data_IF_874198284302
#
_entry.id   IF_874198284302
#
_cell.length_a   1.000
_cell.length_b   1.000
_cell.length_c   1.000
_cell.angle_alpha   90.00
_cell.angle_beta   90.00
_cell.angle_gamma   90.00
#
_symmetry.space_group_name_H-M   'P 1'
#
loop_
_entity.id
_entity.type
_entity.pdbx_description
1 polymer ?
#
# COMPACT_ATOMS: atom_id res chain seq x y z
N UNK A 1 18.93 33.54 31.27
CA UNK A 1 17.62 34.34 31.71
C UNK A 1 16.56 34.97 30.66
N UNK A 2 15.86 34.42 30.36
CA UNK A 2 14.75 35.16 29.72
C UNK A 2 13.89 35.71 30.72
N UNK A 3 13.01 36.58 30.19
CA UNK A 3 12.27 37.01 29.30
C UNK A 3 11.48 38.70 29.13
N UNK A 4 10.95 38.47 28.03
CA UNK A 4 9.75 39.26 27.80
C UNK A 4 8.96 39.21 26.43
N UNK A 5 8.02 38.70 25.89
CA UNK A 5 6.76 38.72 26.40
C UNK A 5 5.58 39.46 26.03
N UNK A 6 4.63 39.64 24.72
CA UNK A 6 3.39 40.04 24.15
C UNK A 6 3.21 39.00 23.08
N UNK A 7 1.98 38.54 22.76
CA UNK A 7 1.09 38.35 23.09
C UNK A 7 -0.29 38.72 22.83
N UNK A 8 -1.10 38.08 21.52
CA UNK A 8 -2.45 38.25 21.71
C UNK A 8 -3.44 36.92 21.24
N UNK A 9 -4.34 36.16 22.07
CA UNK A 9 -5.17 35.35 22.01
C UNK A 9 -6.41 34.90 20.86
N UNK A 10 -6.69 34.04 20.97
CA UNK A 10 -8.04 33.76 21.05
C UNK A 10 -8.47 32.03 20.97
N UNK A 11 -8.69 31.84 22.51
CA UNK A 11 -9.92 30.53 22.27
C UNK A 11 -9.83 29.40 21.96
N UNK A 12 -9.26 28.54 23.05
CA UNK A 12 -9.84 26.58 23.13
C UNK A 12 -11.48 26.50 24.02
N UNK A 13 -11.39 25.34 23.62
CA UNK A 13 -12.85 24.19 23.84
C UNK A 13 -12.28 22.79 23.87
N UNK A 14 -10.98 22.17 24.48
CA UNK A 14 -11.51 21.12 25.66
C UNK A 14 -12.82 20.54 25.73
N UNK A 15 -13.39 19.21 26.22
CA UNK A 15 -12.11 18.45 26.56
C UNK A 15 -12.98 16.75 26.34
N UNK A 16 -12.29 15.61 25.98
CA UNK A 16 -12.14 14.20 27.00
C UNK A 16 -13.27 13.77 27.36
N UNK A 17 -13.78 12.67 26.80
CA UNK A 17 -14.06 11.59 27.84
C UNK A 17 -14.43 9.60 26.51
N UNK A 18 -13.51 9.03 26.50
CA UNK A 18 -13.00 8.14 27.44
C UNK A 18 -14.44 7.30 27.69
N UNK A 19 -14.03 5.70 26.82
CA UNK A 19 -14.09 4.36 27.31
C UNK A 19 -15.72 3.00 27.07
N UNK A 20 -15.42 2.45 27.00
CA UNK A 20 -16.37 0.68 27.16
C UNK A 20 -17.50 1.02 26.33
N UNK A 21 -17.70 -0.10 25.86
CA UNK A 21 -18.23 -1.59 26.06
C UNK A 21 -18.76 -1.69 24.75
N UNK A 22 -18.27 -3.29 24.27
CA UNK A 22 -18.99 -4.68 24.35
C UNK A 22 -20.50 -4.35 23.66
N UNK A 23 -20.96 -4.09 22.14
CA UNK A 23 -22.40 -5.02 22.27
C UNK A 23 -22.13 -6.31 21.82
N UNK A 24 -23.10 -6.90 22.53
CA UNK A 24 -23.24 -8.51 22.47
C UNK A 24 -24.63 -8.55 21.32
N UNK A 25 -24.33 -9.49 20.49
CA UNK A 25 -25.44 -9.69 19.28
C UNK A 25 -26.41 -10.76 20.20
N UNK A 26 -27.77 -9.93 19.62
CA UNK A 26 -29.07 -11.46 19.97
C UNK A 26 -29.41 -11.49 18.30
N UNK A 27 -30.38 -12.47 17.90
CA UNK A 27 -30.23 -13.06 16.82
C UNK A 27 -31.63 -12.30 16.29
N UNK A 28 -31.80 -12.18 15.39
CA UNK A 28 -33.12 -12.09 14.28
C UNK A 28 -34.40 -13.03 14.94
N UNK A 29 -35.47 -12.07 15.11
CA UNK A 29 -36.98 -12.88 15.03
C UNK A 29 -37.94 -12.94 13.53
N UNK A 30 -38.07 -13.62 13.02
CA UNK A 30 -38.83 -13.58 11.91
C UNK A 30 -40.25 -12.73 11.67
N UNK A 31 -40.38 -12.05 10.71
CA UNK A 31 -41.25 -11.11 10.40
C UNK A 31 -42.80 -11.99 9.63
N UNK A 32 -43.48 -11.65 10.94
CA UNK A 32 -44.74 -12.00 10.52
C UNK A 32 -45.77 -11.20 10.08
N UNK A 33 -46.32 -11.17 8.92
CA UNK A 33 -47.10 -10.35 8.40
C UNK A 33 -48.67 -9.86 9.06
N UNK A 34 -48.59 -9.09 9.59
CA UNK A 34 -49.77 -8.28 9.51
C UNK A 34 -50.61 -7.54 8.63
N UNK A 35 -51.69 -7.44 7.71
CA UNK A 35 -52.55 -6.43 7.36
C UNK A 35 -53.71 -6.27 8.19
N UNK A 36 -53.93 -4.86 8.88
CA UNK A 36 -55.22 -4.11 8.24
C UNK A 36 -55.43 -2.68 9.25
N UNK A 37 -56.39 -2.16 8.68
CA UNK A 37 -56.64 -0.57 8.75
C UNK A 37 -56.99 -0.41 10.36
N UNK A 38 -56.56 0.87 10.79
CA UNK A 38 -57.37 1.24 12.25
C UNK A 38 -57.18 2.70 11.68
N UNK A 39 -58.20 3.20 11.35
CA UNK A 39 -58.71 5.07 12.19
C UNK A 39 -58.43 4.83 13.26
N UNK A 40 -58.02 6.50 13.35
CA UNK A 40 -57.47 6.96 14.92
C UNK A 40 -58.33 7.99 15.12
N UNK A 41 -59.17 7.83 15.72
CA UNK A 41 -59.89 9.06 16.35
C UNK A 41 -59.17 9.69 17.79
N UNK A 42 -59.08 10.71 17.61
CA UNK A 42 -58.67 11.19 18.75
C UNK A 42 -59.75 12.03 19.57
N UNK A 43 -59.38 11.91 20.96
CA UNK A 43 -60.45 12.28 22.20
C UNK A 43 -59.83 13.88 23.11
N UNK A 44 -60.52 14.66 22.81
CA UNK A 44 -60.25 15.89 23.71
C UNK A 44 -61.05 17.04 23.32
N UNK A 45 -61.96 17.09 24.47
CA UNK A 45 -62.89 17.97 24.62
C UNK A 45 -62.42 19.10 25.65
N UNK A 46 -62.50 20.48 25.35
CA UNK A 46 -62.96 21.53 26.15
C UNK A 46 -64.21 22.29 26.04
N UNK A 47 -64.83 21.79 27.15
CA UNK A 47 -65.98 23.08 27.32
C UNK A 47 -66.00 24.43 27.63
N UNK A 48 -66.63 25.02 27.09
CA UNK A 48 -67.32 26.68 27.70
C UNK A 48 -68.71 26.55 27.80
N UNK A 49 -68.74 26.78 29.29
CA UNK A 49 -69.72 27.40 29.73
C UNK A 49 -71.05 27.58 29.15
N UNK A 50 -72.35 27.97 29.27
CA UNK A 50 -74.00 28.50 28.89
C UNK A 50 -73.87 29.45 29.18
N UNK A 51 -74.05 30.60 28.77
CA UNK A 51 -74.75 31.99 29.10
C UNK A 51 -76.29 31.78 28.16
N UNK A 52 -77.22 32.37 29.03
CA UNK A 52 -78.96 32.03 28.54
C UNK A 52 -79.33 32.71 28.00
N UNK A 53 -80.39 32.38 26.73
CA UNK A 53 -80.61 33.50 25.97
C UNK A 53 -81.89 34.91 26.17
N UNK A 54 -81.82 35.40 25.02
CA UNK A 54 -82.83 36.72 25.15
C UNK A 54 -83.36 36.54 23.24
N UNK A 55 -84.62 35.78 23.77
CA UNK A 55 -85.61 35.80 22.46
C UNK A 55 -85.59 37.91 21.96
N UNK A 56 -85.81 37.49 20.50
CA UNK A 56 -86.47 38.27 19.89
C UNK A 56 -85.89 38.20 18.44
N UNK A 57 -87.08 38.26 17.42
CA UNK A 57 -86.90 38.01 16.25
C UNK A 57 -86.47 38.46 14.91
N UNK A 58 -86.23 38.05 14.18
CA UNK A 58 -86.07 38.30 12.70
C UNK A 58 -86.88 39.55 12.21
N UNK A 59 -85.72 40.45 11.15
CA UNK A 59 -86.45 40.72 9.63
C UNK A 59 -84.82 40.37 8.86
N UNK A 60 -84.54 38.99 8.31
CA UNK A 60 -84.39 39.25 7.08
C UNK A 60 -84.95 39.96 5.94
N UNK A 61 -84.51 40.53 4.73
CA UNK A 61 -84.05 39.99 3.69
C UNK A 61 -82.49 40.90 3.26
N UNK A 62 -81.35 40.18 2.79
CA UNK A 62 -80.52 40.42 1.73
C UNK A 62 -80.05 41.42 0.88
N UNK A 63 -78.86 41.35 0.32
CA UNK A 63 -77.87 40.62 -0.13
C UNK A 63 -76.46 41.09 0.19
N UNK A 64 -75.88 40.88 -0.26
CA UNK A 64 -74.33 40.89 -0.84
C UNK A 64 -73.10 41.66 -0.41
N UNK A 65 -72.23 41.12 0.11
CA UNK A 65 -71.00 41.33 -0.07
C UNK A 65 -69.93 40.27 0.96
N UNK A 66 -68.85 40.10 0.26
CA UNK A 66 -67.85 39.22 1.62
C UNK A 66 -67.84 37.59 1.19
N UNK A 67 -67.87 36.88 -0.12
CA UNK A 67 -67.16 35.44 0.31
C UNK A 67 -65.84 35.92 -0.25
N UNK A 68 -64.54 35.25 0.78
CA UNK A 68 -63.57 35.19 1.18
C UNK A 68 -62.59 34.86 -0.08
N UNK A 69 -61.89 35.54 -0.86
CA UNK A 69 -61.00 34.91 -1.79
C UNK A 69 -60.26 33.80 -1.77
N UNK A 70 -60.08 32.79 -2.81
CA UNK A 70 -59.76 31.03 -3.01
C UNK A 70 -57.98 31.45 -2.36
N UNK A 71 -57.43 30.57 -2.18
CA UNK A 71 -56.05 30.69 -1.76
C UNK A 71 -55.18 31.12 -2.99
N UNK A 72 -54.00 31.10 -2.72
CA UNK A 72 -52.40 31.24 -3.67
C UNK A 72 -52.51 29.95 -4.26
N UNK A 73 -52.17 30.11 -5.45
CA UNK A 73 -51.06 28.77 -5.62
C UNK A 73 -49.79 28.89 -5.54
N UNK A 74 -49.52 27.35 -5.19
CA UNK A 74 -48.10 26.80 -4.36
C UNK A 74 -46.85 27.92 -5.61
N UNK A 75 -45.40 27.87 -4.34
CA UNK A 75 -44.42 28.42 -5.12
C UNK A 75 -44.42 27.64 -5.88
N UNK A 76 -43.29 28.07 -7.77
CA UNK A 76 -43.46 26.98 -8.34
C UNK A 76 -41.59 26.25 -7.92
N UNK A 77 -41.90 25.27 -7.97
CA UNK A 77 -40.81 24.42 -6.96
C UNK A 77 -39.16 24.70 -8.13
N UNK A 78 -38.32 25.48 -7.22
CA UNK A 78 -37.05 25.49 -7.74
C UNK A 78 -36.12 24.54 -8.90
N UNK A 79 -35.89 25.50 -10.25
CA UNK A 79 -36.16 24.84 -11.26
C UNK A 79 -34.23 23.72 -11.38
N UNK A 80 -33.34 24.43 -9.90
CA UNK A 80 -32.15 23.30 -9.63
C UNK A 80 -33.15 21.74 -9.05
N UNK A 81 -33.97 21.94 -8.31
CA UNK A 81 -34.03 20.42 -8.07
C UNK A 81 -34.95 19.73 -8.90
N UNK A 82 -35.96 20.26 -10.01
CA UNK A 82 -36.39 19.47 -10.70
C UNK A 82 -35.24 18.86 -12.17
N UNK A 83 -34.34 19.58 -11.97
CA UNK A 83 -33.64 19.06 -13.16
C UNK A 83 -32.72 17.83 -12.63
N UNK A 84 -32.66 17.61 -11.05
CA UNK A 84 -32.09 16.16 -10.69
C UNK A 84 -33.16 15.59 -11.10
N UNK A 85 -34.67 15.38 -10.92
CA UNK A 85 -35.63 14.01 -11.20
C UNK A 85 -35.79 13.95 -12.26
N UNK A 86 -34.85 14.30 -13.31
CA UNK A 86 -35.10 13.57 -14.46
C UNK A 86 -34.12 12.75 -14.67
N UNK A 87 -34.91 11.63 -15.61
CA UNK A 87 -34.71 10.56 -15.90
C UNK A 87 -32.74 10.74 -16.54
N UNK A 88 -32.42 11.36 -17.13
CA UNK A 88 -31.23 11.36 -17.95
C UNK A 88 -30.35 12.01 -16.82
N UNK A 89 -30.55 12.86 -16.09
CA UNK A 89 -29.54 13.55 -14.85
C UNK A 89 -29.58 12.24 -14.07
N UNK A 90 -30.65 11.16 -13.70
CA UNK A 90 -30.02 10.63 -12.55
C UNK A 90 -28.93 9.32 -13.27
N UNK A 91 -29.65 8.81 -14.58
CA UNK A 91 -28.78 7.67 -14.98
C UNK A 91 -26.98 8.60 -15.31
N UNK A 92 -26.82 9.35 -15.56
CA UNK A 92 -25.84 10.69 -16.18
C UNK A 92 -24.91 10.51 -14.68
N UNK A 93 -25.80 10.72 -13.50
CA UNK A 93 -25.25 10.45 -11.88
C UNK A 93 -25.06 9.51 -11.56
N UNK A 94 -25.85 8.51 -11.79
CA UNK A 94 -25.27 6.79 -11.30
C UNK A 94 -23.88 6.51 -12.49
N UNK A 95 -23.86 7.13 -13.78
CA UNK A 95 -22.77 6.81 -14.65
C UNK A 95 -21.62 7.82 -13.75
N UNK A 96 -21.48 8.59 -13.69
CA UNK A 96 -20.85 9.28 -12.77
C UNK A 96 -20.47 8.96 -11.65
N UNK A 97 -21.39 8.54 -10.75
CA UNK A 97 -20.64 7.29 -9.18
C UNK A 97 -20.50 5.94 -9.08
N UNK A 98 -20.72 5.34 -10.38
CA UNK A 98 -19.87 4.26 -10.57
C UNK A 98 -18.68 4.17 -11.58
N UNK A 99 -19.22 4.51 -12.64
CA UNK A 99 -17.88 4.83 -13.51
C UNK A 99 -16.66 5.54 -13.10
N UNK A 100 -17.03 6.87 -12.54
CA UNK A 100 -15.94 7.37 -11.82
C UNK A 100 -14.95 7.08 -10.64
N UNK A 101 -15.30 6.60 -9.61
CA UNK A 101 -14.21 6.11 -8.68
C UNK A 101 -13.38 4.77 -9.54
N UNK A 102 -13.97 3.86 -10.38
CA UNK A 102 -12.34 2.93 -10.78
C UNK A 102 -11.86 3.58 -11.91
N UNK A 103 -12.34 4.83 -12.39
CA UNK A 103 -11.68 5.18 -13.44
C UNK A 103 -10.61 6.05 -12.64
N UNK A 104 -11.05 6.66 -11.83
CA UNK A 104 -9.93 7.73 -11.02
C UNK A 104 -9.27 6.96 -10.30
N UNK A 105 -9.45 5.49 -9.77
CA UNK A 105 -8.72 4.55 -9.28
C UNK A 105 -7.70 4.11 -10.30
N UNK A 106 -8.03 3.58 -11.71
CA UNK A 106 -7.04 3.53 -13.02
C UNK A 106 -5.89 4.36 -13.06
N UNK A 107 -6.41 5.83 -13.05
CA UNK A 107 -5.43 6.96 -13.21
C UNK A 107 -4.64 6.99 -11.93
N UNK A 108 -4.66 6.82 -10.84
CA UNK A 108 -3.93 6.89 -9.85
C UNK A 108 -3.29 5.81 -9.77
N UNK A 109 -3.48 4.67 -10.39
CA UNK A 109 -2.74 3.17 -9.85
C UNK A 109 -1.67 3.46 -11.25
N UNK A 110 -2.16 4.41 -12.24
CA UNK A 110 -1.05 4.28 -13.63
C UNK A 110 0.62 4.56 -13.16
N UNK A 111 0.88 3.67 -14.04
CA UNK A 111 2.33 3.28 -13.44
C UNK A 111 3.32 4.78 -14.15
N UNK A 112 3.03 5.80 -14.96
CA UNK A 112 3.55 6.72 -15.68
C UNK A 112 2.92 7.76 -14.90
N UNK A 113 4.04 8.83 -15.11
CA UNK A 113 3.58 9.98 -14.72
C UNK A 113 4.16 11.22 -15.02
N UNK A 114 3.90 12.08 -15.63
CA UNK A 114 4.54 13.12 -16.10
C UNK A 114 4.89 14.25 -14.78
N UNK A 115 6.18 14.52 -15.08
CA UNK A 115 6.68 15.23 -13.87
C UNK A 115 7.60 16.04 -14.63
N UNK A 116 8.04 17.60 -14.15
CA UNK A 116 8.32 19.11 -14.25
C UNK A 116 10.16 18.66 -13.74
N UNK A 117 11.16 18.80 -14.71
CA UNK A 117 12.53 19.11 -13.48
C UNK A 117 12.48 20.10 -13.71
N UNK A 118 13.19 20.86 -12.90
CA UNK A 118 13.58 22.19 -12.86
C UNK A 118 15.60 22.19 -12.27
N UNK A 119 16.38 23.58 -12.59
CA UNK A 119 17.80 23.30 -11.83
C UNK A 119 18.50 23.08 -13.15
N UNK A 120 19.91 22.76 -12.69
CA UNK A 120 21.18 22.54 -13.53
C UNK A 120 21.95 21.31 -13.71
N UNK A 121 21.69 20.73 -12.26
CA UNK A 121 22.36 19.25 -11.90
C UNK A 121 21.79 18.39 -12.85
N UNK A 122 20.86 17.94 -13.74
CA UNK A 122 21.12 17.01 -14.71
C UNK A 122 21.29 17.76 -16.38
N UNK A 123 21.56 18.77 -16.13
CA UNK A 123 22.59 19.35 -17.65
C UNK A 123 23.93 18.63 -17.98
N UNK A 124 23.92 18.65 -19.09
CA UNK A 124 23.47 18.84 -19.74
C UNK A 124 22.43 18.18 -20.32
N UNK A 125 22.48 16.80 -20.27
CA UNK A 125 20.85 16.14 -20.27
C UNK A 125 19.50 16.32 -20.27
N UNK A 126 19.25 17.17 -19.27
CA UNK A 126 18.28 17.38 -19.06
C UNK A 126 18.34 18.85 -18.91
N UNK A 127 17.44 19.86 -19.22
CA UNK A 127 17.25 21.61 -18.90
C UNK A 127 18.77 22.00 -19.62
N UNK A 128 18.83 21.34 -20.55
CA UNK A 128 19.74 22.07 -22.01
C UNK A 128 20.04 23.68 -21.76
N UNK A 129 19.35 24.28 -21.28
CA UNK A 129 19.47 25.75 -21.48
C UNK A 129 19.45 26.29 -19.99
N UNK A 130 20.26 25.27 -18.59
CA UNK A 130 19.43 25.78 -17.91
C UNK A 130 21.24 26.74 -17.58
N UNK A 131 21.56 27.53 -17.59
CA UNK A 131 22.80 28.24 -17.16
C UNK A 131 22.39 29.03 -15.91
N UNK A 132 23.79 28.94 -14.89
CA UNK A 132 23.11 29.71 -13.58
C UNK A 132 23.82 31.24 -13.58
N UNK A 133 23.98 31.66 -15.24
CA UNK A 133 23.83 33.16 -15.00
C UNK A 133 22.71 33.65 -15.86
N UNK A 134 21.55 32.75 -16.54
CA UNK A 134 20.26 33.40 -16.86
C UNK A 134 19.47 32.77 -15.41
N UNK A 135 18.47 33.59 -15.92
CA UNK A 135 16.79 33.17 -15.15
C UNK A 135 16.25 31.91 -15.48
N UNK A 136 15.63 31.02 -14.49
CA UNK A 136 15.33 29.45 -14.97
C UNK A 136 14.13 29.81 -16.08
N UNK A 137 14.09 30.00 -17.15
CA UNK A 137 13.45 30.01 -18.00
C UNK A 137 12.56 29.03 -18.49
N UNK A 138 13.41 27.72 -18.41
CA UNK A 138 13.18 26.21 -19.11
C UNK A 138 13.25 25.17 -18.33
N UNK A 139 12.04 24.35 -18.25
CA UNK A 139 11.78 23.27 -17.57
C UNK A 139 11.55 22.10 -19.07
N UNK A 140 12.24 21.16 -18.50
CA UNK A 140 12.26 19.83 -19.10
C UNK A 140 10.74 18.93 -18.30
N UNK A 141 10.15 18.54 -19.00
CA UNK A 141 9.03 17.38 -18.72
C UNK A 141 9.82 16.34 -18.76
N UNK A 142 9.58 14.75 -17.81
CA UNK A 142 9.55 13.90 -18.24
C UNK A 142 8.52 12.45 -17.97
N UNK A 143 8.71 11.65 -18.28
CA UNK A 143 8.13 10.74 -18.52
C UNK A 143 8.43 9.80 -17.20
N UNK A 144 7.78 9.86 -15.89
CA UNK A 144 8.10 8.97 -14.73
C UNK A 144 7.24 7.41 -14.99
N UNK A 145 8.07 6.41 -14.65
CA UNK A 145 7.51 5.05 -14.43
C UNK A 145 7.76 4.97 -13.02
N UNK A 146 6.90 5.37 -12.19
CA UNK A 146 7.04 4.68 -10.76
C UNK A 146 7.10 3.60 -10.19
N UNK A 147 7.72 2.83 -9.70
CA UNK A 147 8.26 1.79 -8.62
C UNK A 147 6.25 1.44 -7.87
N UNK A 148 6.16 0.05 -8.33
CA UNK A 148 5.35 -0.14 -7.02
C UNK A 148 6.14 -0.96 -5.92
N UNK A 149 5.26 0.12 -4.75
CA UNK A 149 6.01 -0.52 -3.57
C UNK A 149 4.86 -1.81 -2.98
N UNK A 150 5.34 -2.29 -1.97
CA UNK A 150 4.56 -3.37 -1.63
C UNK A 150 3.26 -2.59 -0.65
N UNK A 151 2.99 -2.04 -0.18
CA UNK A 151 1.25 -1.37 -0.13
C UNK A 151 0.69 -1.45 -1.09
N UNK A 152 0.87 -1.08 -1.96
CA UNK A 152 -0.16 -1.23 -3.56
C UNK A 152 -1.25 -2.35 -3.97
N UNK A 153 -2.25 -2.06 -3.44
CA UNK A 153 -3.25 -3.73 -4.35
C UNK A 153 -2.68 -3.60 -5.98
N UNK A 154 -1.69 -4.92 -6.32
CA UNK A 154 -1.63 -4.47 -7.91
C UNK A 154 -2.78 -5.29 -8.63
N UNK A 155 -3.52 -4.68 -8.67
CA UNK A 155 -5.47 -5.53 -9.24
C UNK A 155 -5.38 -5.78 -10.72
N UNK A 156 -4.21 -5.03 -11.12
CA UNK A 156 -3.94 -5.03 -12.63
C UNK A 156 -3.07 -5.37 -13.12
N UNK A 157 -1.86 -5.10 -12.63
CA UNK A 157 -0.65 -5.90 -13.54
C UNK A 157 0.53 -6.60 -12.85
N UNK A 158 1.22 -7.60 -12.82
CA UNK A 158 2.22 -8.15 -12.60
C UNK A 158 3.40 -7.48 -12.17
N UNK A 159 3.48 -6.19 -11.63
CA UNK A 159 4.72 -5.37 -11.63
C UNK A 159 5.86 -6.48 -12.29
N UNK A 160 7.00 -6.03 -12.97
CA UNK A 160 8.02 -6.51 -13.43
C UNK A 160 9.14 -6.61 -12.01
N UNK A 161 10.31 -7.46 -11.63
CA UNK A 161 10.95 -7.18 -11.09
C UNK A 161 11.56 -5.84 -11.35
N UNK A 162 12.03 -4.86 -10.71
CA UNK A 162 12.62 -3.56 -9.95
C UNK A 162 13.81 -3.98 -10.51
N UNK A 163 14.81 -3.95 -11.52
CA UNK A 163 16.22 -3.73 -10.97
C UNK A 163 16.65 -2.46 -12.02
N UNK A 164 17.31 -2.15 -10.68
CA UNK A 164 18.11 -0.67 -10.95
C UNK A 164 19.41 -1.29 -12.02
N UNK A 165 19.68 0.06 -12.99
CA UNK A 165 20.54 -0.49 -13.85
C UNK A 165 21.47 0.89 -14.06
N UNK A 166 22.95 0.80 -13.66
CA UNK A 166 23.98 1.81 -14.26
C UNK A 166 23.52 2.87 -15.45
N UNK A 167 23.77 3.81 -15.15
CA UNK A 167 23.12 5.17 -16.04
C UNK A 167 21.68 5.78 -15.99
N UNK A 168 20.51 4.82 -15.51
CA UNK A 168 19.69 4.93 -15.44
C UNK A 168 18.78 6.40 -14.65
N UNK A 169 18.02 7.14 -15.11
CA UNK A 169 17.80 8.01 -14.50
C UNK A 169 16.40 8.23 -13.30
N UNK A 170 16.59 8.35 -11.84
CA UNK A 170 15.99 8.17 -10.84
C UNK A 170 15.18 9.35 -10.53
N UNK A 171 14.15 9.23 -10.24
CA UNK A 171 13.39 10.07 -9.12
C UNK A 171 13.24 9.56 -7.80
N UNK A 172 13.33 10.44 -6.86
CA UNK A 172 13.62 9.88 -5.48
C UNK A 172 13.75 11.19 -4.74
N UNK A 173 12.74 10.47 -3.21
CA UNK A 173 12.90 11.94 -2.24
C UNK A 173 14.05 11.83 -1.78
N UNK A 174 14.37 13.05 -2.10
CA UNK A 174 15.86 13.82 -1.05
C UNK A 174 16.01 13.57 0.76
N UNK A 175 17.18 12.72 0.55
CA UNK A 175 17.44 12.22 1.87
C UNK A 175 17.71 13.71 3.22
N UNK A 176 17.79 14.65 2.42
CA UNK A 176 17.88 15.91 3.44
C UNK A 176 16.62 16.59 3.69
N UNK A 177 15.64 16.19 2.78
CA UNK A 177 14.32 17.16 3.01
C UNK A 177 13.27 16.00 2.11
N UNK A 178 12.51 14.95 2.71
CA UNK A 178 11.44 14.60 2.25
C UNK A 178 10.41 14.89 1.85
N UNK A 179 10.12 16.32 1.99
CA UNK A 179 8.85 17.28 1.21
C UNK A 179 9.54 17.10 -0.25
N UNK A 180 10.68 17.40 -0.67
CA UNK A 180 11.71 17.55 -1.78
C UNK A 180 11.71 16.13 -2.55
N UNK A 181 11.45 15.89 -3.68
CA UNK A 181 11.95 15.05 -4.73
C UNK A 181 13.39 15.37 -5.88
N UNK A 182 14.15 14.53 -5.94
CA UNK A 182 15.23 14.99 -6.72
C UNK A 182 15.35 14.08 -8.29
N UNK A 183 15.91 13.92 -9.48
CA UNK A 183 16.26 13.24 -10.44
C UNK A 183 18.06 13.69 -10.56
N UNK A 184 18.51 12.43 -10.65
CA UNK A 184 19.44 12.39 -10.62
C UNK A 184 19.91 10.79 -12.00
N UNK A 185 21.27 10.73 -12.03
CA UNK A 185 21.92 9.56 -12.61
C UNK A 185 22.22 8.43 -11.96
N UNK A 186 21.79 7.40 -11.87
CA UNK A 186 22.51 6.17 -10.98
C UNK A 186 23.95 5.90 -11.61
N UNK A 187 24.89 6.15 -11.23
CA UNK A 187 26.35 5.56 -11.05
C UNK A 187 26.59 4.29 -11.02
N UNK A 188 26.41 3.82 -9.65
CA UNK A 188 26.85 3.07 -8.58
C UNK A 188 25.62 2.24 -8.13
N UNK A 189 25.71 0.68 -8.39
CA UNK A 189 24.73 -0.35 -7.50
C UNK A 189 25.22 -1.22 -6.49
N UNK A 190 24.75 -1.68 -5.80
CA UNK A 190 25.41 -2.77 -4.43
C UNK A 190 27.16 -3.75 -5.50
N UNK A 191 27.67 -3.41 -4.34
CA UNK A 191 28.38 -4.10 -4.68
C UNK A 191 29.69 -3.20 -5.56
N UNK A 192 29.64 -2.29 -6.51
CA UNK A 192 30.29 -0.97 -7.06
C UNK A 192 31.07 -0.36 -5.75
N UNK A 193 32.41 -0.11 -6.26
CA UNK A 193 33.46 1.03 -5.62
C UNK A 193 33.04 2.22 -6.00
N UNK A 194 32.59 3.61 -5.65
CA UNK A 194 32.87 4.74 -6.21
C UNK A 194 34.16 5.46 -5.31
N UNK A 195 34.80 6.03 -6.04
CA UNK A 195 35.56 7.04 -5.72
C UNK A 195 34.99 8.34 -5.90
N UNK A 196 34.53 9.02 -4.35
CA UNK A 196 33.88 10.34 -4.34
C UNK A 196 34.70 11.27 -4.58
N UNK A 197 33.87 12.45 -5.21
CA UNK A 197 34.48 13.86 -5.80
C UNK A 197 35.00 14.48 -4.60
N UNK A 198 35.94 15.62 -4.59
CA UNK A 198 36.57 15.96 -3.37
C UNK A 198 35.79 16.85 -2.06
N UNK A 199 35.71 16.66 -1.09
CA UNK A 199 35.19 16.73 -0.03
C UNK A 199 34.17 16.59 0.20
N UNK A 200 33.64 15.25 0.29
CA UNK A 200 33.55 14.19 0.16
C UNK A 200 33.17 14.03 1.80
N UNK A 201 31.69 14.11 3.10
CA UNK A 201 32.34 13.68 4.04
C UNK A 201 32.53 12.54 5.03
N UNK A 202 32.71 11.40 4.03
CA UNK A 202 33.21 10.07 4.42
C UNK A 202 34.72 10.08 3.95
N UNK A 203 35.56 10.93 3.54
CA UNK A 203 36.91 11.35 3.00
C UNK A 203 36.71 11.04 1.76
N UNK A 204 37.65 12.03 1.21
CA UNK A 204 38.01 11.66 -0.84
C UNK A 204 39.20 10.93 -1.07
N UNK A 205 39.74 10.37 -0.44
CA UNK A 205 40.58 9.72 -0.53
C UNK A 205 40.45 8.09 -0.34
N UNK A 206 39.61 7.61 -0.11
CA UNK A 206 39.12 5.96 -0.37
C UNK A 206 38.13 5.90 -1.03
N UNK A 207 37.72 4.98 -1.49
CA UNK A 207 36.71 4.76 -2.39
C UNK A 207 35.47 3.96 -1.35
N UNK A 208 34.37 4.50 -1.58
CA UNK A 208 33.13 3.63 -1.21
C UNK A 208 32.36 3.19 -1.38
N UNK A 209 32.33 1.75 -1.26
CA UNK A 209 31.36 0.62 -1.77
C UNK A 209 30.05 1.17 -1.48
N UNK A 210 29.61 0.50 -2.14
CA UNK A 210 27.93 1.02 -2.72
C UNK A 210 27.32 -0.47 -1.92
N UNK A 211 26.37 -0.37 -0.83
CA UNK A 211 26.10 -1.49 0.47
C UNK A 211 24.67 -1.92 -0.68
N UNK A 212 24.45 -2.91 0.10
CA UNK A 212 23.06 -3.38 -0.52
C UNK A 212 21.90 -2.34 -0.01
N UNK A 213 20.82 -2.88 -0.87
CA UNK A 213 19.70 -2.08 -0.89
C UNK A 213 19.82 -0.36 -1.08
N UNK A 214 21.29 -0.48 -1.46
CA UNK A 214 21.80 1.47 -2.03
C UNK A 214 22.00 1.48 -3.20
N UNK A 215 21.96 2.34 -3.68
CA UNK A 215 22.83 3.23 -4.83
C UNK A 215 23.35 4.45 -4.48
N UNK A 216 24.80 4.84 -5.85
CA UNK A 216 25.26 6.04 -5.59
C UNK A 216 24.89 6.75 -6.84
N UNK A 217 24.47 7.99 -6.40
CA UNK A 217 23.62 8.39 -7.55
C UNK A 217 24.55 10.03 -7.45
N UNK A 218 24.73 10.68 -9.20
CA UNK A 218 25.17 11.73 -9.49
C UNK A 218 24.21 12.73 -10.74
N UNK A 219 24.40 14.05 -10.45
CA UNK A 219 24.43 14.95 -10.86
C UNK A 219 25.01 15.02 -12.93
N UNK A 220 24.56 15.58 -13.75
CA UNK A 220 25.02 15.36 -15.26
C UNK A 220 26.39 16.91 -15.17
N UNK A 221 25.53 17.65 -14.16
CA UNK A 221 26.61 19.26 -14.26
C UNK A 221 27.97 19.17 -14.35
N UNK A 222 28.55 17.96 -13.80
CA UNK A 222 29.91 17.70 -13.17
C UNK A 222 30.41 18.94 -12.51
N UNK A 223 29.62 19.51 -11.68
CA UNK A 223 29.56 20.84 -10.76
C UNK A 223 29.77 20.55 -9.30
N UNK A 224 30.18 20.60 -8.10
CA UNK A 224 29.74 20.04 -6.93
C UNK A 224 28.55 21.67 -6.63
N UNK A 225 28.67 22.42 -7.19
CA UNK A 225 28.11 23.88 -6.52
C UNK A 225 26.62 23.74 -7.34
N UNK A 226 26.51 23.07 -8.63
CA UNK A 226 25.43 22.75 -9.10
C UNK A 226 24.52 21.72 -9.10
N UNK A 227 25.12 20.58 -8.19
CA UNK A 227 24.56 19.26 -7.83
C UNK A 227 24.46 18.71 -6.50
N UNK A 228 23.61 18.70 -5.84
CA UNK A 228 23.38 17.93 -4.26
C UNK A 228 23.03 16.53 -4.49
N UNK A 229 24.25 15.70 -4.83
CA UNK A 229 23.73 14.19 -4.76
C UNK A 229 24.64 13.43 -4.20
N UNK A 230 25.00 12.03 -3.94
CA UNK A 230 25.82 11.65 -3.18
C UNK A 230 27.40 11.36 -3.05
N UNK A 231 27.82 12.28 -3.80
CA UNK A 231 29.12 12.90 -3.47
C UNK A 231 28.72 13.79 -1.83
N UNK A 232 27.42 14.80 -1.61
CA UNK A 232 27.45 15.04 -0.67
C UNK A 232 27.20 14.31 0.85
N UNK A 233 25.75 13.41 0.35
CA UNK A 233 25.12 12.59 1.15
C UNK A 233 25.17 11.15 1.36
N UNK A 234 26.55 10.54 0.36
CA UNK A 234 26.76 9.08 0.12
C UNK A 234 25.70 8.22 -0.49
N UNK A 235 25.53 6.92 0.06
CA UNK A 235 24.87 6.03 -1.20
C UNK A 235 23.62 6.51 -0.59
N UNK A 236 22.34 6.23 -1.94
CA UNK A 236 21.06 6.54 -1.14
C UNK A 236 20.31 5.10 -0.88
N UNK A 237 19.08 5.17 0.05
CA UNK A 237 18.32 3.84 -0.11
C UNK A 237 17.28 3.62 -1.60
N UNK A 238 17.27 2.55 -2.16
CA UNK A 238 16.57 2.04 -3.39
C UNK A 238 14.80 2.45 -2.86
N UNK A 239 14.75 2.35 -1.62
CA UNK A 239 13.30 2.57 -0.92
C UNK A 239 12.65 3.69 -1.13
N UNK A 240 14.10 4.68 -1.54
CA UNK A 240 13.62 6.50 -1.50
C UNK A 240 13.31 7.00 -2.99
N UNK A 241 13.42 5.50 -4.09
CA UNK A 241 12.97 5.63 -5.71
C UNK A 241 11.52 5.83 -5.91
N UNK A 242 11.02 7.18 -6.27
CA UNK A 242 9.94 6.90 -6.87
C UNK A 242 9.84 6.32 -8.19
N UNK A 243 10.15 6.33 -8.99
CA UNK A 243 10.38 6.24 -10.58
C UNK A 243 11.56 6.27 -11.16
N UNK A 244 11.47 6.02 -12.13
CA UNK A 244 12.67 5.89 -13.46
C UNK A 244 12.16 7.12 -14.75
N UNK A 245 12.92 8.03 -14.91
CA UNK A 245 12.93 8.66 -16.25
C UNK A 245 12.71 8.03 -17.56
N UNK A 246 11.73 7.95 -18.11
CA UNK A 246 11.57 7.05 -19.81
C UNK A 246 11.62 7.41 -20.88
N UNK A 247 11.23 8.72 -20.78
CA UNK A 247 11.06 9.52 -22.24
C UNK A 247 11.21 11.19 -21.38
N UNK A 248 11.78 11.60 -22.30
CA UNK A 248 11.85 13.67 -22.42
C UNK A 248 10.40 13.76 -22.95
N UNK A 249 9.88 14.93 -22.04
CA UNK A 249 8.71 15.17 -23.44
C UNK A 249 8.80 16.77 -23.12
N UNK A 250 9.28 16.67 -24.64
CA UNK A 250 9.29 18.32 -25.57
C UNK A 250 8.03 18.66 -26.08
N UNK A 251 7.00 19.27 -25.56
CA UNK A 251 5.60 20.09 -25.76
C UNK A 251 5.87 21.01 -26.97
N UNK A 252 6.02 20.48 -28.64
CA UNK A 252 6.36 21.66 -29.49
C UNK A 252 7.71 21.95 -30.55
N UNK A 253 8.59 20.38 -30.45
CA UNK A 253 9.55 19.94 -31.19
C UNK A 253 8.99 19.77 -32.51
N UNK A 254 8.97 20.79 -33.32
CA UNK A 254 8.65 19.97 -34.99
C UNK A 254 9.68 19.52 -35.61
N UNK A 255 9.72 18.68 -36.58
CA UNK A 255 8.65 17.90 -36.67
C UNK A 255 8.30 17.05 -35.61
N UNK A 256 7.28 16.67 -35.26
CA UNK A 256 6.21 15.69 -33.88
C UNK A 256 7.71 14.64 -33.86
N UNK A 257 8.12 14.81 -33.47
CA UNK A 257 9.64 14.05 -32.72
C UNK A 257 8.73 13.62 -31.71
N UNK A 258 7.92 12.29 -31.30
CA UNK A 258 7.12 12.20 -29.84
C UNK A 258 8.60 11.47 -29.19
N UNK A 259 8.82 11.98 -28.30
CA UNK A 259 9.54 11.18 -27.19
C UNK A 259 10.97 10.80 -27.18
N UNK A 260 12.47 11.00 -27.36
CA UNK A 260 13.36 10.62 -27.37
C UNK A 260 12.86 9.59 -25.89
N UNK A 261 13.02 7.95 -26.10
CA UNK A 261 13.16 7.37 -25.43
C UNK A 261 14.15 7.81 -24.50
N UNK A 262 14.49 7.61 -23.32
CA UNK A 262 15.86 8.04 -22.53
C UNK A 262 16.77 7.13 -22.80
N UNK A 263 17.31 7.16 -23.40
CA UNK A 263 18.52 5.97 -24.04
C UNK A 263 19.46 5.90 -22.80
N UNK A 264 19.38 5.79 -22.05
CA UNK A 264 20.44 5.97 -20.91
C UNK A 264 21.79 5.02 -20.81
N UNK A 265 21.50 4.26 -21.46
CA UNK A 265 22.75 3.51 -22.56
C UNK A 265 24.00 3.60 -23.09
N UNK A 266 23.41 4.62 -24.00
CA UNK A 266 23.90 4.87 -25.08
C UNK A 266 24.96 6.27 -24.70
N UNK A 267 24.16 7.09 -23.70
CA UNK A 267 24.86 8.31 -23.03
C UNK A 267 25.84 8.19 -21.99
N UNK A 268 27.00 8.70 -22.54
CA UNK A 268 28.21 8.65 -21.18
C UNK A 268 28.19 10.12 -20.83
N UNK A 269 28.45 9.89 -19.71
CA UNK A 269 28.05 10.72 -18.50
C UNK A 269 29.46 10.75 -17.56
N UNK A 270 29.98 11.83 -16.83
CA UNK A 270 30.97 12.51 -15.92
C UNK A 270 31.53 11.44 -14.94
N UNK A 271 30.86 10.36 -14.37
CA UNK A 271 31.18 9.51 -13.38
C UNK A 271 31.90 8.32 -14.90
N UNK A 272 31.42 8.11 -15.48
CA UNK A 272 31.90 7.15 -16.65
C UNK A 272 33.12 7.31 -17.32
N UNK A 273 32.98 8.36 -17.75
CA UNK A 273 34.47 8.64 -18.65
C UNK A 273 35.21 9.14 -17.30
N UNK A 274 35.49 9.42 -15.92
CA UNK A 274 36.50 9.79 -15.40
C UNK A 274 36.94 8.64 -14.37
N UNK A 275 36.58 7.15 -14.97
CA UNK A 275 36.98 5.75 -14.69
C UNK A 275 36.86 5.77 -12.90
N UNK A 276 36.07 6.55 -12.29
CA UNK A 276 36.02 6.66 -10.66
C UNK A 276 35.17 5.26 -10.19
N UNK A 277 34.72 4.40 -10.97
CA UNK A 277 33.60 3.39 -10.70
C UNK A 277 34.80 2.16 -10.98
N UNK A 278 34.73 1.16 -9.84
CA UNK A 278 34.46 -0.18 -10.36
C UNK A 278 33.94 -0.85 -10.23
N UNK A 279 33.40 -1.57 -11.15
CA UNK A 279 31.72 -2.42 -11.27
C UNK A 279 31.99 -3.51 -10.56
N UNK A 280 31.00 -4.10 -9.90
CA UNK A 280 30.65 -5.80 -9.62
C UNK A 280 32.22 -5.89 -8.55
N UNK A 281 33.14 -5.25 -7.69
CA UNK A 281 34.32 -5.83 -7.23
C UNK A 281 33.86 -6.30 -6.23
N UNK A 282 32.87 -5.53 -5.14
CA UNK A 282 32.24 -5.98 -3.98
C UNK A 282 31.12 -7.16 -3.88
N UNK A 283 30.73 -8.91 -4.48
CA UNK A 283 30.43 -9.37 -4.29
C UNK A 283 29.12 -9.50 -3.02
N UNK A 284 29.99 -9.43 -1.97
CA UNK A 284 29.23 -9.23 -0.84
C UNK A 284 27.73 -7.88 -0.23
N UNK A 285 28.20 -6.90 -0.40
CA UNK A 285 27.75 -6.23 -0.84
C UNK A 285 25.91 -5.97 -1.73
N UNK A 286 26.43 -7.16 -2.52
CA UNK A 286 24.62 -7.17 -2.86
C UNK A 286 24.11 -8.03 -2.36
N UNK A 287 24.38 -8.69 -1.11
CA UNK A 287 23.68 -9.92 -0.57
C UNK A 287 23.07 -9.26 0.55
N UNK A 288 22.03 -9.87 0.99
CA UNK A 288 20.89 -9.15 2.31
C UNK A 288 22.25 -9.26 3.22
N UNK A 289 22.50 -8.24 4.24
CA UNK A 289 23.23 -8.65 5.52
C UNK A 289 22.94 -9.02 6.47
N UNK A 290 21.83 -9.26 6.13
CA UNK A 290 21.00 -10.75 7.25
C UNK A 290 21.52 -11.62 6.72
N UNK A 291 21.33 -12.01 5.59
CA UNK A 291 21.75 -13.40 5.26
C UNK A 291 23.48 -13.97 5.02
N UNK A 292 24.43 -12.77 5.29
CA UNK A 292 26.12 -12.93 5.27
C UNK A 292 26.08 -12.77 6.37
N UNK A 293 25.67 -12.27 7.81
CA UNK A 293 25.54 -12.12 8.85
C UNK A 293 25.12 -13.79 9.40
N UNK A 294 24.35 -14.53 8.91
CA UNK A 294 23.72 -15.68 9.14
C UNK A 294 24.69 -16.74 9.12
N UNK A 295 25.31 -16.46 7.49
CA UNK A 295 26.39 -17.26 7.05
C UNK A 295 27.69 -17.70 7.96
N UNK A 296 28.12 -16.26 8.37
CA UNK A 296 29.31 -16.21 9.35
C UNK A 296 28.90 -16.62 10.76
N UNK A 297 27.62 -16.60 11.29
CA UNK A 297 27.25 -16.59 12.72
C UNK A 297 28.02 -17.84 13.19
N UNK A 298 28.40 -18.45 12.63
CA UNK A 298 28.86 -19.89 12.76
C UNK A 298 30.91 -20.09 13.42
N UNK A 299 31.11 -19.16 12.31
CA UNK A 299 32.32 -19.10 12.40
C UNK A 299 33.38 -18.01 13.30
N UNK A 300 32.04 -17.20 13.23
CA UNK A 300 32.13 -15.47 14.14
C UNK A 300 32.15 -16.10 15.93
N UNK A 301 31.81 -17.37 15.93
CA UNK A 301 31.03 -17.66 17.22
C UNK A 301 29.78 -16.88 17.67
N UNK A 302 29.39 -15.97 17.34
CA UNK A 302 27.76 -15.58 17.35
C UNK A 302 26.50 -16.50 16.92
N UNK A 303 26.52 -17.53 16.54
CA UNK A 303 25.55 -18.36 16.66
C UNK A 303 25.50 -19.25 17.81
N UNK A 304 27.14 -19.53 18.80
CA UNK A 304 26.58 -20.11 20.60
C UNK A 304 26.50 -18.71 21.36
N UNK A 305 26.70 -18.01 20.92
CA UNK A 305 26.20 -16.58 21.51
C UNK A 305 24.64 -16.70 21.67
N UNK A 306 23.90 -16.84 20.60
CA UNK A 306 22.86 -16.53 19.59
C UNK A 306 21.87 -17.96 20.83
N UNK A 307 22.43 -18.63 20.62
CA UNK A 307 22.06 -20.56 21.26
C UNK A 307 22.29 -20.35 22.96
N UNK A 308 23.33 -19.67 23.38
CA UNK A 308 23.35 -19.36 24.81
C UNK A 308 22.01 -17.90 25.27
N UNK A 309 21.87 -17.40 24.88
CA UNK A 309 20.45 -16.15 24.43
C UNK A 309 19.63 -16.97 24.71
N UNK A 310 19.35 -17.91 23.54
CA UNK A 310 18.33 -19.01 23.41
C UNK A 310 17.82 -19.46 24.89
N UNK A 311 18.60 -20.55 25.16
CA UNK A 311 18.72 -21.04 26.51
C UNK A 311 18.43 -20.54 28.04
N UNK A 312 19.15 -19.21 27.87
CA UNK A 312 18.70 -18.07 28.99
C UNK A 312 16.76 -17.32 29.19
N UNK A 313 16.61 -17.80 27.81
CA UNK A 313 15.10 -17.14 27.22
C UNK A 313 14.05 -18.25 27.18
N UNK A 314 14.47 -19.47 27.31
CA UNK A 314 13.68 -21.06 26.87
C UNK A 314 12.52 -20.81 27.40
N UNK A 315 11.73 -20.29 28.34
CA UNK A 315 10.48 -20.29 28.53
C UNK A 315 9.70 -18.89 28.13
N UNK A 316 10.62 -18.34 27.86
CA UNK A 316 9.60 -17.14 26.77
C UNK A 316 9.84 -17.27 25.61
N UNK A 317 10.61 -18.67 24.71
CA UNK A 317 10.90 -18.30 23.07
C UNK A 317 9.25 -18.08 22.88
N UNK A 318 8.09 -19.69 23.33
CA UNK A 318 7.06 -19.66 23.08
C UNK A 318 6.13 -18.62 22.60
N UNK A 319 6.32 -17.16 23.35
CA UNK A 319 5.32 -16.09 23.44
C UNK A 319 6.24 -15.49 22.80
N UNK A 320 7.18 -15.55 22.38
CA UNK A 320 8.30 -14.44 21.30
C UNK A 320 7.86 -15.10 20.20
N UNK A 321 7.49 -16.33 20.25
CA UNK A 321 7.01 -16.98 18.47
C UNK A 321 5.75 -16.43 18.02
N UNK A 322 5.00 -15.79 18.95
CA UNK A 322 3.45 -15.05 18.57
C UNK A 322 3.89 -14.03 18.01
N UNK A 323 5.24 -13.35 17.69
CA UNK A 323 5.20 -12.11 17.11
C UNK A 323 5.89 -12.85 15.58
N UNK A 324 5.05 -12.50 14.51
CA UNK A 324 5.34 -12.82 12.80
C UNK A 324 7.03 -12.78 12.33
N UNK A 325 7.51 -11.64 13.07
CA UNK A 325 8.83 -11.51 12.77
C UNK A 325 10.03 -12.06 13.27
N UNK A 326 9.58 -11.95 14.57
CA UNK A 326 10.67 -13.32 15.61
C UNK A 326 10.39 -14.70 14.97
N UNK A 327 9.16 -15.27 15.25
CA UNK A 327 8.85 -16.44 14.05
C UNK A 327 9.94 -16.51 12.86
N UNK A 328 9.68 -15.66 12.46
CA UNK A 328 10.50 -15.75 10.91
C UNK A 328 12.40 -15.59 11.06
N UNK A 329 12.56 -15.33 11.85
CA UNK A 329 13.92 -14.66 12.53
C UNK A 329 14.61 -16.31 12.85
N UNK A 330 13.58 -16.83 13.70
CA UNK A 330 13.76 -18.32 14.11
C UNK A 330 13.63 -18.96 13.19
N UNK A 331 12.87 -19.46 12.43
CA UNK A 331 12.62 -20.18 11.25
C UNK A 331 14.13 -19.80 10.18
N UNK A 332 14.70 -18.48 10.38
CA UNK A 332 15.70 -18.37 9.16
C UNK A 332 17.29 -19.05 9.89
N UNK A 333 16.91 -19.17 11.31
CA UNK A 333 18.41 -19.76 12.22
C UNK A 333 18.24 -21.15 11.86
N UNK A 334 17.07 -21.89 11.89
CA UNK A 334 16.98 -23.34 11.86
C UNK A 334 17.24 -23.90 10.54
N UNK A 335 16.45 -23.01 9.54
CA UNK A 335 17.42 -23.09 7.98
C UNK A 335 18.73 -23.33 8.08
N UNK A 336 19.28 -22.26 8.94
CA UNK A 336 21.04 -22.18 8.28
C UNK A 336 21.57 -23.35 8.99
N UNK A 337 21.00 -23.75 10.27
CA UNK A 337 21.50 -24.38 11.40
C UNK A 337 21.20 -26.06 11.05
N UNK A 338 20.29 -26.18 10.12
CA UNK A 338 19.85 -27.33 8.97
C UNK A 338 21.09 -27.37 8.43
N UNK A 339 21.32 -26.29 7.41
CA UNK A 339 21.97 -26.60 5.85
C UNK A 339 23.80 -26.91 6.96
N UNK A 340 24.10 -25.79 7.95
CA UNK A 340 25.31 -26.56 8.68
C UNK A 340 25.70 -28.31 8.53
N UNK A 341 24.39 -28.42 9.07
CA UNK A 341 24.45 -30.08 9.82
C UNK A 341 24.65 -31.21 8.19
N UNK A 342 23.74 -31.03 7.12
CA UNK A 342 24.18 -31.02 5.69
C UNK A 342 25.35 -31.11 5.53
N UNK A 343 26.21 -30.12 5.38
CA UNK A 343 27.61 -29.74 4.78
C UNK A 343 28.50 -30.35 5.91
N UNK A 344 28.51 -31.29 7.00
CA UNK A 344 29.03 -31.86 8.40
C UNK A 344 30.48 -31.03 8.69
N UNK A 345 30.25 -29.77 8.81
CA UNK A 345 31.26 -28.92 9.50
C UNK A 345 32.09 -29.13 10.51
N UNK A 346 33.10 -29.54 10.40
CA UNK A 346 33.46 -29.90 12.25
C UNK A 346 33.52 -29.39 13.12
N UNK A 347 33.74 -27.74 12.90
CA UNK A 347 34.04 -26.54 13.86
C UNK A 347 32.19 -26.05 14.14
N UNK A 348 31.23 -26.62 13.28
CA UNK A 348 30.16 -26.00 14.01
C UNK A 348 28.81 -26.74 14.28
N UNK A 349 29.29 -28.24 14.19
CA UNK A 349 28.36 -29.38 14.55
C UNK A 349 28.07 -29.50 15.21
N UNK A 350 28.47 -29.61 16.84
CA UNK A 350 28.40 -29.05 17.87
C UNK A 350 26.95 -28.16 17.98
N UNK A 351 27.63 -26.88 17.80
CA UNK A 351 26.31 -25.90 17.82
C UNK A 351 25.31 -26.04 17.12
N UNK A 352 25.70 -26.32 15.90
CA UNK A 352 24.48 -26.53 15.13
C UNK A 352 23.32 -27.89 15.71
N UNK A 353 23.85 -28.88 16.01
CA UNK A 353 22.91 -29.92 16.49
C UNK A 353 22.41 -29.38 17.76
N UNK A 354 22.78 -28.83 18.76
CA UNK A 354 22.15 -28.03 19.81
C UNK A 354 21.10 -27.13 19.25
N UNK A 355 21.39 -25.73 18.78
CA UNK A 355 20.45 -24.87 17.75
C UNK A 355 19.19 -25.54 17.17
N UNK A 356 19.90 -26.61 16.18
CA UNK A 356 18.48 -27.49 16.32
C UNK A 356 17.72 -27.46 16.93
N UNK A 357 17.87 -29.20 18.03
CA UNK A 357 17.23 -28.87 19.22
C UNK A 357 16.56 -28.09 19.87
N UNK A 358 17.24 -27.10 20.17
CA UNK A 358 16.26 -26.22 20.80
C UNK A 358 15.32 -25.33 20.37
N UNK A 359 15.32 -25.11 18.69
CA UNK A 359 14.41 -24.63 18.33
C UNK A 359 13.38 -25.41 17.60
N UNK A 360 13.37 -26.87 17.72
CA UNK A 360 12.37 -27.90 17.40
C UNK A 360 11.59 -28.07 18.35
N UNK A 361 12.23 -28.12 19.75
CA UNK A 361 11.57 -28.13 21.00
C UNK A 361 10.34 -26.58 21.44
N UNK A 362 10.92 -25.36 20.97
CA UNK A 362 10.56 -24.19 21.00
C UNK A 362 9.88 -23.92 20.16
N UNK A 363 9.69 -24.67 18.90
CA UNK A 363 8.53 -24.81 17.73
C UNK A 363 7.29 -25.85 18.17
N UNK A 364 7.39 -26.90 18.84
CA UNK A 364 6.68 -27.64 19.14
C UNK A 364 5.57 -27.25 20.45
N UNK A 365 6.13 -26.34 21.43
CA UNK A 365 5.90 -25.82 22.43
C UNK A 365 4.93 -25.13 22.32
N UNK A 366 5.44 -23.96 21.08
CA UNK A 366 4.81 -22.85 20.65
C UNK A 366 3.50 -23.43 19.51
N UNK A 367 3.02 -25.01 19.68
CA UNK A 367 1.99 -25.26 18.62
C UNK A 367 2.22 -25.76 17.37
N UNK A 368 3.43 -25.25 16.66
CA UNK A 368 3.99 -25.56 15.34
C UNK A 368 4.73 -27.24 15.50
N UNK A 369 4.57 -27.02 13.96
CA UNK A 369 5.81 -28.47 13.57
C UNK A 369 7.13 -28.17 13.72
N UNK A 370 7.38 -29.29 14.00
CA UNK A 370 9.19 -29.14 14.04
C UNK A 370 9.67 -27.93 13.05
N UNK A 371 9.60 -27.96 12.05
CA UNK A 371 10.36 -27.67 10.83
C UNK A 371 9.90 -25.79 11.03
N UNK A 372 8.88 -25.74 12.14
CA UNK A 372 8.46 -24.57 12.34
C UNK A 372 7.20 -23.84 11.73
N UNK A 373 6.56 -25.06 10.62
CA UNK A 373 4.85 -25.01 9.94
C UNK A 373 4.42 -24.72 10.41
N UNK A 374 3.12 -24.32 10.53
CA UNK A 374 2.02 -24.02 11.01
C UNK A 374 0.88 -24.89 10.66
N UNK A 375 0.30 -25.29 12.08
CA UNK A 375 -0.80 -26.89 11.47
C UNK A 375 -1.91 -26.19 11.03
N UNK A 376 -2.08 -27.05 10.29
CA UNK A 376 -3.48 -27.04 8.75
C UNK A 376 -4.65 -26.45 10.14
N UNK A 377 -5.25 -25.34 9.83
CA UNK A 377 -6.91 -25.07 10.72
C UNK A 377 -7.38 -25.76 9.65
N UNK A 378 -7.98 -26.64 10.99
CA UNK A 378 -9.04 -27.17 10.70
C UNK A 378 -10.57 -26.34 10.61
N UNK A 379 -11.13 -26.73 9.30
CA UNK A 379 -12.83 -25.80 9.48
C UNK A 379 -13.04 -26.00 10.97
N UNK A 380 -13.88 -25.22 11.32
CA UNK A 380 -14.87 -25.28 12.45
C UNK A 380 -16.29 -26.01 12.32
N UNK A 381 -15.90 -27.32 12.74
CA UNK A 381 -16.98 -28.30 12.28
C UNK A 381 -18.47 -27.67 13.19
N UNK A 382 -19.06 -27.44 11.94
CA UNK A 382 -20.57 -26.83 12.45
C UNK A 382 -20.89 -27.53 13.73
N UNK A 383 -21.02 -27.40 14.56
CA UNK A 383 -22.11 -27.85 15.70
C UNK A 383 -23.33 -27.92 14.57
N UNK A 384 -24.27 -29.03 14.00
CA UNK A 384 -25.18 -29.41 14.04
C UNK A 384 -25.99 -29.87 15.15
N UNK A 385 -26.50 -29.18 15.85
CA UNK A 385 -27.16 -29.22 17.24
C UNK A 385 -28.35 -31.13 16.80
N UNK A 386 -28.20 -31.59 17.37
CA UNK A 386 -29.58 -32.83 17.18
C UNK A 386 -28.40 -33.83 16.52
N UNK A 387 -28.05 -35.20 17.15
CA UNK A 387 -28.80 -35.97 18.13
C UNK A 387 -29.33 -37.57 17.27
N UNK A 388 -27.91 -38.61 17.76
CA UNK A 388 -27.97 -39.94 17.60
C UNK A 388 -27.66 -40.02 16.71
N UNK A 389 -27.22 -41.47 16.50
CA UNK A 389 -26.46 -42.35 15.77
C UNK A 389 -26.89 -42.13 14.23
N UNK A 390 -25.57 -42.59 13.72
CA UNK A 390 -25.79 -42.93 11.91
C UNK A 390 -24.26 -42.97 11.19
N UNK A 391 -23.48 -43.51 11.48
CA UNK A 391 -22.13 -43.18 11.07
C UNK A 391 -22.08 -44.42 9.45
N UNK A 392 -24.08 -44.67 9.13
CA UNK A 392 -23.85 -44.94 7.65
C UNK A 392 -24.17 -43.90 6.48
N UNK A 393 -24.50 -42.57 7.31
CA UNK A 393 -24.56 -41.90 6.49
C UNK A 393 -23.82 -40.86 5.95
N UNK A 394 -22.56 -40.93 5.96
CA UNK A 394 -21.19 -40.35 5.84
C UNK A 394 -20.87 -41.33 4.15
N UNK A 395 -20.92 -42.41 4.63
CA UNK A 395 -20.06 -43.24 3.26
C UNK A 395 -21.34 -43.06 2.16
N UNK A 396 -22.33 -43.23 2.58
CA UNK A 396 -23.77 -42.87 1.12
C UNK A 396 -23.25 -41.37 0.59
N UNK A 397 -22.71 -40.94 1.41
CA UNK A 397 -22.93 -39.53 0.84
C UNK A 397 -20.91 -39.12 0.10
N UNK A 398 -20.35 -39.66 0.52
CA UNK A 398 -18.55 -39.71 -0.45
C UNK A 398 -19.17 -41.36 -1.37
N UNK A 399 -19.83 -41.97 -1.35
CA UNK A 399 -20.30 -42.78 -2.62
C UNK A 399 -21.00 -41.98 -3.46
N UNK A 400 -21.51 -41.14 -3.24
CA UNK A 400 -22.60 -40.46 -4.44
C UNK A 400 -21.64 -38.91 -5.10
N UNK A 401 -20.83 -38.62 -3.98
CA UNK A 401 -19.76 -37.38 -4.59
C UNK A 401 -18.35 -38.22 -5.38
N UNK A 402 -18.13 -39.37 -5.40
CA UNK A 402 -17.82 -40.45 -6.28
C UNK A 402 -18.59 -40.46 -7.77
N UNK A 403 -19.41 -40.86 -7.63
CA UNK A 403 -20.40 -40.79 -8.68
C UNK A 403 -20.23 -39.45 -9.94
N UNK A 404 -20.42 -38.72 -8.98
CA UNK A 404 -20.72 -37.37 -9.75
C UNK A 404 -19.43 -36.28 -9.92
N UNK A 405 -18.54 -36.89 -9.74
CA UNK A 405 -16.93 -36.63 -9.60
C UNK A 405 -16.55 -37.61 -11.18
N UNK A 406 -16.81 -38.50 -11.42
CA UNK A 406 -16.83 -39.92 -12.64
C UNK A 406 -17.48 -39.45 -13.96
N UNK A 407 -18.84 -39.01 -13.22
CA UNK A 407 -19.92 -38.25 -14.37
C UNK A 407 -19.30 -36.95 -15.10
N UNK A 408 -18.46 -36.44 -14.35
CA UNK A 408 -18.04 -35.54 -14.82
C UNK A 408 -16.60 -35.23 -15.53
N UNK A 409 -16.26 -36.27 -15.32
CA UNK A 409 -14.57 -36.77 -16.08
C UNK A 409 -15.46 -37.31 -17.23
N UNK A 410 -16.14 -38.17 -17.54
CA UNK A 410 -16.79 -38.87 -18.70
C UNK A 410 -16.93 -37.98 -19.87
N UNK A 411 -18.20 -36.74 -19.22
CA UNK A 411 -18.61 -35.42 -20.24
C UNK A 411 -17.62 -34.81 -20.83
N UNK A 412 -16.14 -34.23 -19.58
CA UNK A 412 -14.99 -33.99 -20.20
C UNK A 412 -14.11 -34.56 -21.11
N UNK A 413 -14.44 -35.95 -21.27
CA UNK A 413 -13.40 -36.51 -22.15
C UNK A 413 -14.24 -37.03 -23.37
N UNK A 414 -15.70 -37.20 -22.84
CA UNK A 414 -16.37 -36.68 -24.49
C UNK A 414 -16.24 -35.21 -25.41
N UNK A 415 -16.25 -34.17 -24.21
CA UNK A 415 -15.89 -32.76 -25.23
C UNK A 415 -14.66 -33.11 -25.58
N UNK A 416 -13.67 -33.64 -25.24
CA UNK A 416 -12.32 -33.68 -25.62
C UNK A 416 -12.38 -34.42 -27.04
N UNK A 417 -13.01 -35.66 -27.35
CA UNK A 417 -13.26 -36.62 -28.10
C UNK A 417 -13.99 -35.48 -29.20
N UNK A 418 -14.96 -35.02 -29.31
CA UNK A 418 -15.59 -34.30 -29.98
C UNK A 418 -14.94 -33.16 -30.51
N UNK A 419 -13.50 -32.65 -30.05
CA UNK A 419 -12.87 -31.44 -30.16
C UNK A 419 -11.89 -32.15 -31.38
N UNK A 420 -11.49 -33.28 -31.45
CA UNK A 420 -10.59 -34.09 -32.02
C UNK A 420 -11.00 -34.40 -33.22
N UNK A 421 -12.69 -35.12 -33.31
CA UNK A 421 -13.06 -35.46 -34.27
C UNK A 421 -13.39 -34.59 -35.45
N UNK A 422 -13.31 -32.97 -35.07
CA UNK A 422 -13.71 -32.12 -35.68
C UNK A 422 -12.34 -31.53 -35.95
#
# INVERSE_FOLDING_TARGET
MPPASRGILILRLVRHASSTRTVRSLPPRPLAAFKEKAKIDLPFSLRIEDDKPNDQPIPTPSPSENEPPPPPPPPPRNPLFAALTSAKARRWLWRLFFLFPPIAFLITEFPLRIVTVRGPSMAPYLNTHSSPELPETSFDRILLQKVAFPSRPSIVLRNPKFQIQRGQIVVFYAPHDPTKWAVKRVVGIPGDRVLPLPGYPGGDEHAVVVPYNHIWVEGDANSRDKTLDSNWYGPISQNLIIGFAKAVWTPWSWPWEWTSAVKWEEHDYPAKKSGRIEEDVVGEAKINPDKVRLSRAFADGTAERELAAMKARKEMLPDMMADKGRLDKMRMIYRHARWELDQKNPESLDVAQELVGELEAAFESAGLYKDGTEPPVKPPVVASAGGGEDDESEEHDNVNKKELLDQYLERQRQKELTLVEK
#
